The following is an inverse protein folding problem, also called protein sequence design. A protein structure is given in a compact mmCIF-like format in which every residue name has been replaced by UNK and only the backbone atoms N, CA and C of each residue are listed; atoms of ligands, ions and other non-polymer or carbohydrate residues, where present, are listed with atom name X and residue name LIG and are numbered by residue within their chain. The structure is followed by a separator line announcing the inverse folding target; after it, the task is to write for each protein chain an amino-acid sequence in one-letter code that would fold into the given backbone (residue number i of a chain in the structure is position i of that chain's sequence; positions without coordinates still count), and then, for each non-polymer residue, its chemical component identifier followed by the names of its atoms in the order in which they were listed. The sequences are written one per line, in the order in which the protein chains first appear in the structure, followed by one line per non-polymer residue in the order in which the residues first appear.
data_IF_247439499769
#
_entry.id   IF_247439499769
#
_cell.length_a   1.000
_cell.length_b   1.000
_cell.length_c   1.000
_cell.angle_alpha   90.00
_cell.angle_beta   90.00
_cell.angle_gamma   90.00
#
_symmetry.space_group_name_H-M   'P 1'
#
loop_
_entity.id
_entity.type
_entity.pdbx_description
1 polymer ?
#
# COMPACT_ATOMS: atom_id res chain seq x y z
N UNK A 1 -14.88 -13.44 -14.48
CA UNK A 1 -15.88 -12.46 -14.70
C UNK A 1 -15.68 -10.96 -13.54
N UNK A 2 -15.87 -9.93 -13.32
CA UNK A 2 -15.72 -8.92 -12.47
C UNK A 2 -16.43 -9.39 -10.83
N UNK A 3 -17.88 -9.59 -11.91
CA UNK A 3 -19.29 -10.06 -10.80
C UNK A 3 -18.55 -11.53 -9.81
N UNK A 4 -17.95 -12.16 -10.07
CA UNK A 4 -17.09 -13.65 -10.02
C UNK A 4 -16.04 -13.38 -8.90
N UNK A 5 -15.48 -12.29 -9.29
CA UNK A 5 -14.12 -11.96 -8.39
C UNK A 5 -14.84 -10.90 -7.07
N UNK A 6 -15.71 -10.41 -7.68
CA UNK A 6 -16.80 -9.50 -6.07
C UNK A 6 -17.63 -10.65 -5.35
N UNK A 7 -18.03 -11.78 -5.67
CA UNK A 7 -18.63 -12.91 -4.77
C UNK A 7 -17.19 -13.41 -4.50
N UNK A 8 -16.72 -13.65 -4.77
CA UNK A 8 -15.07 -14.79 -3.94
C UNK A 8 -14.54 -13.53 -2.77
N UNK A 9 -14.55 -12.29 -3.04
CA UNK A 9 -13.97 -11.44 -2.50
C UNK A 9 -15.21 -11.40 -0.72
N UNK A 10 -16.51 -11.33 -1.59
CA UNK A 10 -17.29 -11.58 -0.25
C UNK A 10 -17.57 -12.86 0.64
N UNK A 11 -17.27 -13.93 -0.20
CA UNK A 11 -17.30 -15.32 0.48
C UNK A 11 -15.42 -15.56 0.95
N UNK A 12 -15.32 -14.62 0.87
CA UNK A 12 -13.74 -14.89 1.72
C UNK A 12 -13.49 -14.83 3.38
N UNK A 13 -13.70 -15.24 4.53
CA UNK A 13 -14.06 -15.58 5.66
C UNK A 13 -13.22 -14.53 5.84
N UNK A 14 -13.70 -13.67 6.72
CA UNK A 14 -12.96 -12.37 7.58
C UNK A 14 -12.18 -12.77 8.77
N UNK A 15 -11.29 -12.84 8.34
CA UNK A 15 -10.38 -12.92 9.98
C UNK A 15 -10.36 -11.65 11.03
N UNK A 16 -10.49 -11.82 12.20
CA UNK A 16 -10.50 -10.79 13.29
C UNK A 16 -8.98 -9.97 13.48
N UNK A 17 -7.74 -10.47 12.47
CA UNK A 17 -7.02 -9.90 12.78
C UNK A 17 -6.11 -9.51 11.58
N UNK A 18 -5.50 -9.04 10.60
CA UNK A 18 -4.58 -8.62 10.08
C UNK A 18 -3.05 -8.90 9.59
N UNK A 19 -2.85 -10.02 9.68
CA UNK A 19 -0.83 -10.24 9.77
C UNK A 19 -0.55 -9.59 8.40
N UNK A 20 0.20 -8.74 8.23
CA UNK A 20 0.66 -8.29 7.31
C UNK A 20 1.60 -8.99 6.59
N UNK A 21 2.58 -9.61 8.18
CA UNK A 21 3.78 -10.46 7.94
C UNK A 21 3.30 -11.77 7.01
N UNK A 22 2.67 -12.42 7.03
CA UNK A 22 2.22 -13.36 6.52
C UNK A 22 1.48 -13.41 4.89
N UNK A 23 0.76 -12.17 4.73
CA UNK A 23 0.69 -11.92 3.83
C UNK A 23 2.00 -11.41 2.57
N UNK A 24 2.51 -10.61 3.38
CA UNK A 24 4.25 -10.48 2.61
C UNK A 24 4.93 -11.91 2.47
N UNK A 25 4.84 -13.08 3.50
CA UNK A 25 5.53 -14.07 3.31
C UNK A 25 4.72 -14.71 2.47
N UNK A 26 3.47 -15.26 2.27
CA UNK A 26 2.78 -15.74 1.04
C UNK A 26 3.10 -15.30 -0.08
N UNK A 27 3.12 -14.20 -0.26
CA UNK A 27 3.17 -13.91 -1.70
C UNK A 27 4.63 -14.18 -1.95
N UNK A 28 5.83 -13.90 -1.45
CA UNK A 28 7.20 -14.04 -1.23
C UNK A 28 7.63 -15.61 -1.65
N UNK A 29 6.44 -16.48 -0.95
CA UNK A 29 6.84 -18.37 -0.94
C UNK A 29 6.35 -18.37 -2.42
N UNK A 30 5.21 -17.87 -2.43
CA UNK A 30 4.62 -18.65 -4.42
C UNK A 30 4.98 -17.93 -5.25
N UNK A 31 5.60 -16.73 -4.86
CA UNK A 31 6.96 -16.10 -6.01
C UNK A 31 8.32 -17.03 -6.23
N UNK A 32 8.29 -17.67 -5.06
CA UNK A 32 10.00 -18.50 -4.84
C UNK A 32 9.53 -19.73 -5.24
N UNK A 33 8.52 -20.56 -5.36
CA UNK A 33 7.93 -21.91 -5.27
C UNK A 33 7.42 -22.39 -7.45
N UNK A 34 6.78 -20.34 -7.41
CA UNK A 34 6.80 -20.46 -9.53
C UNK A 34 8.40 -19.58 -9.96
N UNK A 35 9.19 -19.88 -9.48
CA UNK A 35 10.53 -19.17 -10.13
C UNK A 35 9.74 -17.54 -10.59
N UNK A 36 9.17 -16.54 -10.14
CA UNK A 36 8.59 -15.73 -10.73
C UNK A 36 9.70 -15.04 -10.75
N UNK A 37 9.86 -14.41 -12.31
CA UNK A 37 11.16 -13.21 -12.28
C UNK A 37 11.15 -11.77 -11.50
N UNK A 38 11.76 -11.51 -11.10
CA UNK A 38 11.95 -10.21 -10.25
C UNK A 38 11.60 -8.95 -10.91
N UNK A 39 11.54 -8.58 -12.39
CA UNK A 39 10.90 -7.97 -13.02
C UNK A 39 8.86 -8.26 -13.15
N UNK A 40 8.65 -9.63 -12.75
CA UNK A 40 6.78 -9.56 -12.44
C UNK A 40 6.42 -9.77 -11.13
N UNK A 41 7.19 -9.44 -9.91
CA UNK A 41 6.51 -9.30 -8.94
C UNK A 41 5.96 -7.87 -8.94
N UNK A 42 5.11 -7.90 -7.98
CA UNK A 42 4.30 -6.90 -7.53
C UNK A 42 4.99 -5.64 -7.46
N UNK A 43 4.81 -4.74 -7.71
CA UNK A 43 5.84 -3.46 -7.58
C UNK A 43 5.09 -2.94 -5.98
N UNK A 44 3.74 -2.90 -5.70
CA UNK A 44 3.16 -1.92 -4.67
C UNK A 44 2.11 -3.22 -4.32
N UNK A 45 1.68 -3.22 -2.73
CA UNK A 45 0.92 -3.83 -2.06
C UNK A 45 -0.13 -2.50 -1.53
N UNK A 46 -1.04 -2.98 -1.96
CA UNK A 46 -2.27 -1.92 -1.45
C UNK A 46 -3.23 -2.96 -0.37
N UNK A 47 -3.16 -2.58 0.94
CA UNK A 47 -3.89 -2.86 2.14
C UNK A 47 -4.95 -1.77 2.48
N UNK A 48 -5.91 -2.43 2.05
CA UNK A 48 -7.54 -1.88 2.70
C UNK A 48 -7.96 -2.52 3.94
N UNK A 49 -8.31 -1.41 4.89
CA UNK A 49 -8.63 -1.60 6.51
C UNK A 49 -9.06 -0.84 6.71
N UNK A 50 -9.83 -1.21 8.04
CA UNK A 50 -10.89 -0.02 9.25
C UNK A 50 -9.82 0.25 10.15
N UNK A 51 -8.28 -0.01 10.07
CA UNK A 51 -7.64 0.63 11.02
C UNK A 51 -7.23 0.06 12.24
N UNK A 52 -7.55 -1.39 12.31
CA UNK A 52 -6.31 -2.36 12.81
C UNK A 52 -5.14 -3.27 12.37
N UNK A 53 -4.86 -2.19 11.40
CA UNK A 53 -3.24 -2.01 11.40
C UNK A 53 -2.51 -1.59 12.49
N UNK A 54 -3.37 -0.63 13.66
CA UNK A 54 -2.33 0.33 14.23
C UNK A 54 -1.20 -0.42 15.29
N UNK A 55 -1.79 -1.81 15.43
CA UNK A 55 -0.55 -2.98 16.19
C UNK A 55 0.39 -2.72 15.39
N UNK A 56 0.83 -3.01 14.03
CA UNK A 56 2.13 -2.90 13.66
C UNK A 56 2.80 -1.06 13.26
N UNK A 57 1.72 -0.16 13.92
CA UNK A 57 2.49 1.32 13.17
C UNK A 57 2.82 1.69 14.57
N UNK A 58 3.16 1.24 15.45
CA UNK A 58 2.97 2.19 17.10
C UNK A 58 4.83 2.48 16.71
N UNK A 59 5.08 3.52 16.72
CA UNK A 59 6.56 3.76 16.59
C UNK A 59 7.84 3.02 17.11
N UNK A 60 8.59 2.16 16.57
CA UNK A 60 9.36 0.96 16.57
C UNK A 60 8.76 -0.16 15.88
N UNK A 61 8.07 -0.41 15.50
CA UNK A 61 7.41 -1.52 15.14
C UNK A 61 7.70 -2.01 13.84
N UNK A 62 7.15 -0.93 13.16
CA UNK A 62 7.30 -1.17 11.93
C UNK A 62 8.25 -1.20 11.10
N UNK A 63 9.65 -0.03 11.45
CA UNK A 63 10.47 0.10 10.90
C UNK A 63 10.98 -1.34 11.05
N UNK A 64 11.43 -2.15 12.61
CA UNK A 64 11.47 -3.42 12.63
C UNK A 64 11.10 -4.91 11.40
N UNK A 65 9.92 -4.47 11.63
CA UNK A 65 8.79 -5.51 10.13
C UNK A 65 9.01 -5.24 9.09
N UNK A 66 9.28 -3.74 8.46
CA UNK A 66 10.09 -3.68 6.87
C UNK A 66 11.39 -4.16 6.98
N UNK A 67 12.13 -3.72 7.81
CA UNK A 67 13.38 -4.36 7.57
C UNK A 67 13.57 -5.72 7.51
N UNK A 68 13.04 -6.71 8.53
CA UNK A 68 12.94 -8.17 8.70
C UNK A 68 12.18 -8.55 7.01
N UNK A 69 11.45 -7.92 6.49
CA UNK A 69 10.54 -8.49 5.14
C UNK A 69 11.70 -7.74 4.08
N UNK A 70 12.32 -7.21 3.86
CA UNK A 70 13.38 -6.09 3.22
C UNK A 70 14.65 -6.90 3.01
N UNK A 71 14.89 -8.06 4.02
CA UNK A 71 15.87 -8.96 4.42
C UNK A 71 15.29 -10.08 4.05
N UNK A 72 14.20 -10.48 3.58
CA UNK A 72 13.72 -11.96 3.05
C UNK A 72 13.66 -11.89 1.70
N UNK A 73 13.04 -10.62 1.23
CA UNK A 73 13.20 -10.64 -0.25
C UNK A 73 14.09 -10.28 -0.88
N UNK A 74 15.37 -9.64 -0.84
CA UNK A 74 16.69 -9.33 -0.41
C UNK A 74 17.42 -10.84 -0.87
N UNK A 75 17.21 -12.11 0.41
CA UNK A 75 17.86 -12.81 0.19
C UNK A 75 17.01 -14.22 -0.59
N UNK A 76 16.26 -13.90 -1.47
CA UNK A 76 15.58 -14.29 -2.47
C UNK A 76 15.50 -13.91 -3.87
N UNK A 77 16.54 -12.82 -3.65
CA UNK A 77 16.67 -11.56 -5.09
C UNK A 77 15.28 -10.84 -5.94
N UNK A 78 14.52 -10.88 -4.38
CA UNK A 78 13.54 -9.66 -4.90
C UNK A 78 13.22 -8.16 -4.19
N UNK A 79 12.88 -7.31 -4.70
CA UNK A 79 13.05 -6.47 -4.36
C UNK A 79 11.57 -6.37 -2.96
N UNK A 80 11.82 -5.81 -1.92
CA UNK A 80 10.49 -5.79 -1.22
C UNK A 80 9.28 -4.84 -1.94
N UNK A 81 8.01 -5.40 -1.98
CA UNK A 81 7.14 -4.36 -2.38
C UNK A 81 6.53 -3.17 -1.63
N UNK A 82 6.49 -1.52 -2.26
CA UNK A 82 5.89 -0.60 -1.66
C UNK A 82 4.55 -1.29 -0.82
N UNK A 83 3.91 -0.45 0.26
CA UNK A 83 2.97 -0.31 0.96
C UNK A 83 2.51 0.58 0.84
N UNK A 84 0.82 0.70 0.12
CA UNK A 84 -0.17 1.43 0.87
C UNK A 84 -1.12 1.14 1.49
N UNK A 85 -1.24 1.90 2.68
CA UNK A 85 -2.20 1.21 3.79
C UNK A 85 -3.27 2.76 3.52
N UNK A 86 -4.45 1.66 3.38
CA UNK A 86 -5.32 2.30 3.16
C UNK A 86 -6.84 2.45 3.86
N UNK A 87 -6.91 3.30 4.85
CA UNK A 87 -8.13 3.56 6.00
C UNK A 87 -9.04 4.29 5.15
N UNK A 88 -10.75 3.08 4.79
CA UNK A 88 -11.51 3.00 4.32
C UNK A 88 -12.66 3.67 5.03
N UNK A 89 -11.93 3.86 6.54
CA UNK A 89 -13.42 3.72 7.64
C UNK A 89 -12.76 5.85 7.91
N UNK A 90 -11.84 6.18 7.52
CA UNK A 90 -11.42 7.42 8.20
C UNK A 90 -12.57 8.15 7.75
N UNK A 91 -12.77 9.34 9.00
CA UNK A 91 -13.79 10.38 8.31
C UNK A 91 -13.58 11.52 7.64
N UNK A 92 -11.76 11.55 7.46
CA UNK A 92 -11.18 12.75 6.82
C UNK A 92 -10.20 11.68 5.95
N UNK A 93 -10.22 12.93 4.54
CA UNK A 93 -9.50 12.38 3.70
C UNK A 93 -7.69 12.75 3.64
N UNK A 94 -7.23 11.73 3.80
CA UNK A 94 -5.51 12.37 3.77
C UNK A 94 -4.57 11.34 3.25
N UNK A 95 -3.47 12.09 2.83
CA UNK A 95 -2.51 11.16 2.11
C UNK A 95 -1.24 12.08 3.10
N UNK A 96 -0.36 11.06 3.46
CA UNK A 96 0.99 10.84 4.37
C UNK A 96 1.55 9.95 3.69
N UNK A 97 2.67 10.15 3.42
CA UNK A 97 3.73 9.74 3.34
C UNK A 97 4.96 9.57 4.26
N UNK A 98 4.90 8.17 4.92
CA UNK A 98 5.85 8.27 6.13
C UNK A 98 6.98 7.84 5.83
N UNK A 99 7.79 7.39 4.80
CA UNK A 99 8.89 6.88 4.21
C UNK A 99 8.63 6.21 3.10
N UNK A 100 10.21 6.20 2.42
CA UNK A 100 10.11 5.46 0.75
C UNK A 100 9.14 4.45 0.35
N UNK A 101 8.78 3.63 1.31
CA UNK A 101 8.15 2.51 0.92
C UNK A 101 6.68 2.41 1.41
N UNK A 102 6.54 3.80 2.35
CA UNK A 102 4.69 3.59 3.01
C UNK A 102 4.37 4.82 2.46
N UNK A 103 3.12 4.50 1.89
CA UNK A 103 2.09 5.36 2.02
C UNK A 103 0.91 5.16 2.99
N UNK A 104 0.02 6.09 3.37
CA UNK A 104 -1.14 6.48 3.82
C UNK A 104 -1.75 6.78 3.15
N UNK A 105 -2.94 6.24 3.03
CA UNK A 105 -4.76 7.09 2.69
C UNK A 105 -5.52 6.80 2.93
N UNK A 106 -6.21 7.69 3.79
CA UNK A 106 -7.48 8.44 4.25
C UNK A 106 -8.66 8.27 3.83
N UNK A 107 -9.94 7.95 3.48
CA UNK A 107 -11.44 8.48 3.17
C UNK A 107 -11.76 7.17 2.17
N UNK A 108 -13.16 7.67 2.16
CA UNK A 108 -14.02 6.49 0.83
C UNK A 108 -13.98 7.86 -0.20
N UNK A 109 -13.38 8.47 -0.51
CA UNK A 109 -13.51 9.64 -1.50
C UNK A 109 -13.19 9.11 -3.08
N UNK A 110 -13.51 9.57 -3.98
CA UNK A 110 -13.15 9.50 -5.62
C UNK A 110 -11.81 9.74 -5.68
N UNK A 111 -11.75 10.97 -4.90
CA UNK A 111 -10.05 11.33 -5.23
C UNK A 111 -9.13 10.84 -4.23
N UNK A 112 -9.31 10.05 -2.97
CA UNK A 112 -8.69 9.37 -2.45
C UNK A 112 -8.32 7.54 -3.42
N UNK A 113 -9.56 7.33 -4.19
CA UNK A 113 -9.26 6.24 -4.91
C UNK A 113 -8.08 6.59 -6.45
N UNK A 114 -8.69 7.78 -6.59
CA UNK A 114 -8.00 8.58 -7.89
C UNK A 114 -5.89 8.74 -7.56
N UNK A 115 -6.15 9.20 -6.25
CA UNK A 115 -4.63 9.45 -5.64
C UNK A 115 -3.78 8.81 -5.70
N UNK A 116 -4.72 7.08 -5.23
CA UNK A 116 -4.00 5.51 -4.85
C UNK A 116 -3.94 5.52 -6.39
N UNK A 117 -4.85 5.58 -7.04
CA UNK A 117 -4.50 4.58 -8.84
C UNK A 117 -3.21 5.40 -9.69
N UNK A 118 -2.88 6.83 -9.11
CA UNK A 118 -2.17 7.63 -9.91
C UNK A 118 -0.09 7.40 -8.90
N UNK A 119 -0.38 6.92 -7.90
CA UNK A 119 0.72 6.72 -7.03
C UNK A 119 0.72 4.95 -6.98
N UNK A 120 0.39 3.71 -7.92
CA UNK A 120 0.70 2.81 -7.83
C UNK A 120 2.08 2.45 -8.38
N UNK A 121 2.37 3.42 -9.43
CA UNK A 121 3.91 3.33 -9.81
C UNK A 121 5.04 3.47 -8.88
N UNK A 122 4.88 4.17 -7.75
CA UNK A 122 5.71 4.95 -6.58
C UNK A 122 5.96 6.63 -7.21
N UNK A 123 5.17 7.08 -6.63
CA UNK A 123 5.19 8.76 -6.19
C UNK A 123 5.95 8.92 -5.13
N UNK A 124 6.91 10.01 -4.83
CA UNK A 124 7.56 10.11 -3.74
C UNK A 124 6.75 11.28 -3.07
N UNK A 125 6.76 11.39 -1.55
CA UNK A 125 6.17 12.80 -1.24
C UNK A 125 6.01 14.31 -1.68
N UNK A 126 7.66 14.55 -2.25
CA UNK A 126 7.38 15.69 -2.94
C UNK A 126 7.22 15.58 -4.40
N UNK A 127 6.80 14.31 -5.16
CA UNK A 127 5.82 14.62 -6.20
C UNK A 127 4.78 14.51 -6.16
N UNK A 128 4.32 13.96 -5.54
CA UNK A 128 2.36 14.19 -4.63
C UNK A 128 2.47 15.50 -4.19
N UNK A 129 2.99 16.08 -3.34
CA UNK A 129 3.01 17.32 -3.12
C UNK A 129 2.99 18.54 -4.78
N UNK A 130 3.65 18.15 -5.33
CA UNK A 130 4.17 18.82 -6.68
C UNK A 130 2.69 18.72 -7.35
N UNK A 131 2.19 17.56 -7.48
CA UNK A 131 0.70 16.92 -8.21
C UNK A 131 -0.44 17.74 -7.53
N UNK A 132 -0.13 17.61 -5.88
CA UNK A 132 -1.37 18.85 -5.43
C UNK A 132 -1.34 20.01 -6.45
N UNK A 133 -0.14 20.56 -5.96
CA UNK A 133 -0.02 22.16 -6.04
C UNK A 133 -0.28 22.66 -7.73
N UNK A 134 0.14 21.71 -8.51
CA UNK A 134 -0.11 21.74 -10.06
C UNK A 134 -1.20 21.90 -10.48
N UNK A 135 -2.02 21.37 -9.59
CA UNK A 135 -3.41 20.95 -9.99
C UNK A 135 -4.28 22.15 -10.53
N UNK A 136 -5.42 21.81 -11.02
CA UNK A 136 -6.07 23.21 -11.69
C UNK A 136 -6.57 24.27 -10.29
N UNK A 137 -6.91 24.07 -9.50
CA UNK A 137 -7.06 24.86 -7.75
C UNK A 137 -6.45 25.41 -7.92
N UNK A 138 -4.75 25.53 -7.81
CA UNK A 138 -3.74 25.79 -7.41
C UNK A 138 -2.93 27.18 -8.95
N UNK A 139 -3.36 26.85 -9.96
CA UNK A 139 -3.05 27.80 -11.07
C UNK A 139 -2.34 28.77 -11.32
N UNK A 140 -3.67 29.48 -10.27
CA UNK A 140 -3.95 31.05 -10.12
C UNK A 140 -2.92 31.81 -8.81
N UNK A 141 -2.30 30.54 -8.15
CA UNK A 141 -1.69 31.30 -7.05
C UNK A 141 -0.44 31.56 -7.62
N UNK A 142 -0.30 32.89 -8.09
CA UNK A 142 1.27 33.44 -8.26
C UNK A 142 2.07 33.29 -6.89
N UNK A 143 3.09 33.26 -6.71
CA UNK A 143 4.13 33.48 -5.02
C UNK A 143 5.32 34.62 -5.93
#
# INVERSE_FOLDING_TARGET
SLLENVQKVAAAGVGYSTNLEKAFQEVLDVAVANRVPANQMPKTFVVISDMEIDRYMRPGRHWDFLKVMEARYNAKGYALPRIILWNVNARKDTVLSQDEHTIFISGQSASSFKTLCQNLDGVTAYELMLQVLNGAAYREVRI
#
